data_IF_922171548153
#
_entry.id   IF_922171548153
#
_cell.length_a   1.000
_cell.length_b   1.000
_cell.length_c   1.000
_cell.angle_alpha   90.00
_cell.angle_beta   90.00
_cell.angle_gamma   90.00
#
_symmetry.space_group_name_H-M   'P 1'
#
loop_
_entity.id
_entity.type
_entity.pdbx_description
1 polymer ?
#
# COMPACT_ATOMS: atom_id res chain seq x y z
N UNK A 1 -1.38 -14.40 -30.10
CA UNK A 1 -1.76 -13.96 -31.33
C UNK A 1 -2.88 -12.79 -30.36
N UNK A 2 -4.04 -13.07 -29.85
CA UNK A 2 -5.05 -12.68 -29.42
C UNK A 2 -4.58 -11.83 -28.11
N UNK A 3 -3.66 -12.55 -27.27
CA UNK A 3 -3.17 -11.61 -25.69
C UNK A 3 -2.41 -10.17 -26.39
N UNK A 4 -1.90 -9.91 -27.83
CA UNK A 4 -1.16 -9.22 -27.88
C UNK A 4 -2.34 -8.08 -29.13
N UNK A 5 -2.52 -8.46 -29.83
CA UNK A 5 -4.13 -7.84 -29.75
C UNK A 5 -4.92 -6.70 -28.83
N UNK A 6 -5.02 -7.48 -28.17
CA UNK A 6 -5.77 -7.43 -26.98
C UNK A 6 -4.87 -6.00 -26.23
N UNK A 7 -3.65 -6.59 -25.70
CA UNK A 7 -3.27 -5.57 -25.48
C UNK A 7 -2.59 -4.23 -26.04
N UNK A 8 -2.71 -4.11 -27.48
CA UNK A 8 -2.58 -3.04 -28.38
C UNK A 8 -3.95 -2.08 -28.41
N UNK A 9 -5.27 -2.71 -28.24
CA UNK A 9 -6.46 -1.68 -28.03
C UNK A 9 -6.10 -1.48 -26.83
N UNK A 10 -6.57 -1.91 -25.94
CA UNK A 10 -6.58 -1.34 -24.24
C UNK A 10 -5.50 -0.44 -24.10
N UNK A 11 -4.16 -0.38 -25.15
CA UNK A 11 -2.75 0.64 -25.09
C UNK A 11 -3.69 1.90 -25.67
N UNK A 12 -4.40 1.88 -27.02
CA UNK A 12 -4.62 2.70 -27.57
C UNK A 12 -6.01 3.54 -27.65
N UNK A 13 -7.16 2.83 -26.32
CA UNK A 13 -8.11 3.17 -25.36
C UNK A 13 -7.54 4.00 -24.43
N UNK A 14 -6.63 3.72 -23.76
CA UNK A 14 -6.21 4.29 -22.14
C UNK A 14 -5.48 5.50 -22.72
N UNK A 15 -4.37 5.69 -23.88
CA UNK A 15 -4.01 6.92 -24.13
C UNK A 15 -4.96 7.92 -24.80
N UNK A 16 -6.22 7.51 -25.10
CA UNK A 16 -7.10 8.43 -25.69
C UNK A 16 -7.57 9.14 -24.59
N UNK A 17 -7.72 8.74 -23.20
CA UNK A 17 -8.37 9.07 -22.38
C UNK A 17 -7.04 9.58 -20.98
N UNK A 18 -6.19 9.81 -21.27
CA UNK A 18 -4.77 10.07 -20.15
C UNK A 18 -3.64 10.55 -21.09
N UNK A 19 -3.56 12.00 -20.18
CA UNK A 19 -2.49 12.85 -20.61
C UNK A 19 -0.91 12.14 -20.34
N UNK A 20 -0.78 10.88 -20.05
CA UNK A 20 -0.03 10.43 -19.80
C UNK A 20 0.50 8.69 -19.94
N UNK A 21 1.55 8.44 -21.31
CA UNK A 21 1.44 7.20 -21.49
C UNK A 21 1.54 6.40 -20.62
N UNK A 22 1.29 5.41 -19.58
CA UNK A 22 1.73 4.39 -18.51
C UNK A 22 1.92 3.30 -19.65
N UNK A 23 2.94 2.68 -18.99
CA UNK A 23 3.54 1.51 -19.64
C UNK A 23 2.44 0.43 -19.00
N UNK A 24 1.80 -0.23 -19.73
CA UNK A 24 1.22 -1.83 -19.58
C UNK A 24 1.74 -2.45 -19.42
N UNK A 25 2.00 -3.42 -17.96
CA UNK A 25 1.76 -4.68 -17.80
C UNK A 25 0.90 -5.87 -17.65
N UNK A 26 1.37 -6.62 -18.25
CA UNK A 26 0.76 -7.43 -18.73
C UNK A 26 0.89 -9.03 -17.93
N UNK A 27 0.28 -9.64 -16.73
CA UNK A 27 0.71 -10.63 -15.94
C UNK A 27 -0.18 -12.06 -17.10
N UNK A 28 0.81 -12.98 -17.25
CA UNK A 28 0.08 -13.99 -17.83
C UNK A 28 0.12 -14.86 -16.76
N UNK A 29 -0.73 -15.63 -16.19
CA UNK A 29 -0.92 -16.77 -15.40
C UNK A 29 -1.34 -18.22 -16.43
N UNK A 30 -0.45 -19.33 -15.77
CA UNK A 30 -0.43 -20.44 -16.79
C UNK A 30 -1.11 -21.80 -15.41
N UNK A 31 -1.67 -22.10 -15.19
CA UNK A 31 -2.42 -23.41 -14.00
C UNK A 31 -2.43 -24.35 -14.91
N UNK A 32 -1.92 -25.79 -14.53
CA UNK A 32 -1.15 -26.88 -14.95
C UNK A 32 -1.18 -27.96 -13.33
N UNK A 33 -1.55 -28.97 -13.90
CA UNK A 33 -1.48 -30.36 -12.70
C UNK A 33 -1.21 -31.45 -13.19
N UNK A 34 -0.26 -32.20 -12.23
CA UNK A 34 -0.20 -33.24 -13.04
C UNK A 34 -1.65 -34.41 -12.99
N UNK A 35 -1.16 -35.38 -13.94
CA UNK A 35 -2.22 -36.42 -14.38
C UNK A 35 -3.21 -36.86 -13.18
N UNK A 36 -2.54 -37.34 -11.99
CA UNK A 36 -3.09 -37.86 -10.76
C UNK A 36 -3.65 -36.72 -10.12
N UNK A 37 -3.81 -35.04 -10.56
CA UNK A 37 -3.85 -34.37 -9.61
C UNK A 37 -3.36 -33.96 -8.01
N UNK A 38 -2.25 -34.93 -7.94
CA UNK A 38 -1.47 -34.69 -6.86
C UNK A 38 -0.35 -33.20 -6.97
N UNK A 39 -0.45 -32.33 -7.98
CA UNK A 39 0.53 -31.50 -7.63
C UNK A 39 -0.04 -30.48 -9.01
N UNK A 40 -0.04 -29.04 -8.64
CA UNK A 40 -0.85 -28.04 -8.80
C UNK A 40 0.84 -27.18 -8.87
N UNK A 41 0.54 -26.48 -10.27
CA UNK A 41 1.71 -25.49 -10.84
C UNK A 41 1.10 -24.28 -11.39
N UNK A 42 1.39 -23.07 -10.90
CA UNK A 42 0.45 -22.08 -10.91
C UNK A 42 1.99 -20.60 -11.90
N UNK A 43 2.34 -20.92 -12.83
CA UNK A 43 3.17 -20.16 -13.17
C UNK A 43 2.64 -19.20 -14.09
N UNK A 44 3.61 -17.89 -13.25
CA UNK A 44 3.17 -16.39 -14.00
C UNK A 44 4.50 -16.07 -14.59
N UNK A 45 3.93 -14.98 -15.79
CA UNK A 45 5.10 -14.27 -16.09
C UNK A 45 4.45 -12.95 -16.64
N UNK A 46 5.35 -11.93 -16.05
CA UNK A 46 4.88 -10.62 -16.57
C UNK A 46 5.53 -9.84 -17.72
N UNK A 47 4.76 -9.50 -18.74
CA UNK A 47 5.14 -8.76 -19.84
C UNK A 47 5.40 -6.99 -19.96
N UNK A 48 5.81 -6.50 -20.45
CA UNK A 48 5.79 -4.97 -21.19
C UNK A 48 5.24 -4.69 -22.55
N UNK A 49 4.11 -4.17 -22.40
CA UNK A 49 3.92 -3.64 -24.16
C UNK A 49 4.90 -2.18 -24.28
N UNK A 50 5.55 -2.85 -25.26
CA UNK A 50 6.55 -1.56 -26.01
C UNK A 50 6.78 -1.91 -27.70
N UNK A 51 5.89 -0.42 -28.27
CA UNK A 51 5.81 -0.93 -29.24
C UNK A 51 4.89 -1.80 -29.63
N UNK A 52 5.36 -2.17 -30.84
CA UNK A 52 4.10 -3.26 -31.16
C UNK A 52 4.50 -5.09 -30.62
N UNK A 53 5.53 -4.98 -29.15
CA UNK A 53 5.75 -6.04 -28.58
C UNK A 53 5.53 -6.63 -27.23
N UNK A 54 5.62 -7.84 -26.79
CA UNK A 54 4.97 -8.03 -25.62
C UNK A 54 6.61 -8.86 -24.99
N UNK A 55 7.43 -7.80 -23.80
CA UNK A 55 9.03 -8.45 -23.76
C UNK A 55 8.60 -8.77 -22.52
N UNK A 56 9.25 -9.32 -22.28
CA UNK A 56 9.56 -10.49 -20.64
C UNK A 56 9.98 -9.11 -19.47
N UNK A 57 9.04 -8.83 -18.67
CA UNK A 57 10.11 -8.45 -17.56
C UNK A 57 10.22 -8.76 -16.20
N UNK A 58 10.75 -8.77 -15.49
CA UNK A 58 11.26 -9.16 -13.53
C UNK A 58 10.01 -8.59 -13.21
N UNK A 59 9.44 -10.01 -11.90
CA UNK A 59 8.54 -9.33 -11.37
C UNK A 59 9.16 -10.05 -9.98
N UNK A 60 8.88 -8.91 -9.06
CA UNK A 60 9.41 -9.34 -7.60
C UNK A 60 8.02 -9.30 -6.35
N UNK A 61 8.21 -10.33 -6.08
CA UNK A 61 7.10 -10.45 -4.47
C UNK A 61 8.02 -9.98 -3.61
N UNK A 62 7.22 -8.49 -2.86
CA UNK A 62 8.06 -8.23 -1.75
C UNK A 62 7.66 -9.06 -0.62
N UNK A 63 8.05 -9.52 0.56
CA UNK A 63 8.09 -10.51 1.56
C UNK A 63 8.92 -9.64 2.73
N UNK A 64 8.27 -10.56 4.09
CA UNK A 64 9.01 -10.08 4.77
C UNK A 64 10.28 -10.66 5.43
N UNK A 65 10.90 -11.67 4.71
CA UNK A 65 11.98 -12.23 4.94
C UNK A 65 13.46 -11.68 4.57
N UNK A 66 14.84 -12.02 5.02
CA UNK A 66 15.37 -11.07 4.87
C UNK A 66 16.03 -10.79 3.62
N UNK A 67 16.11 -10.75 2.90
CA UNK A 67 16.24 -10.37 1.11
C UNK A 67 15.59 -9.12 0.26
N UNK A 68 14.45 -9.01 1.87
CA UNK A 68 13.99 -7.27 1.70
C UNK A 68 14.16 -6.46 2.21
N UNK A 69 14.74 -6.69 3.46
CA UNK A 69 15.40 -6.14 4.66
C UNK A 69 15.72 -4.50 4.20
N UNK A 70 16.50 -4.41 3.27
CA UNK A 70 17.00 -3.11 2.71
C UNK A 70 15.54 -2.50 1.95
N UNK A 71 14.78 -2.69 1.70
CA UNK A 71 14.10 -2.33 0.90
C UNK A 71 13.17 -1.51 2.03
N UNK A 72 12.99 -2.14 3.12
CA UNK A 72 11.96 -1.96 4.39
C UNK A 72 13.23 -0.43 5.00
N UNK A 73 14.51 -0.80 4.49
CA UNK A 73 15.08 -0.10 5.44
C UNK A 73 15.66 1.24 4.18
N UNK A 74 15.56 1.49 2.83
CA UNK A 74 15.00 2.20 2.05
C UNK A 74 14.19 2.97 1.95
N UNK A 75 12.77 2.83 2.97
CA UNK A 75 12.19 3.77 3.52
C UNK A 75 12.80 5.10 4.11
N UNK A 76 13.78 5.78 3.76
CA UNK A 76 13.54 7.22 3.75
C UNK A 76 12.36 7.98 3.61
N UNK A 77 11.55 8.76 3.89
CA UNK A 77 10.48 9.66 4.11
C UNK A 77 11.23 11.09 3.16
N UNK A 78 11.05 10.34 1.93
CA UNK A 78 11.47 11.31 0.62
C UNK A 78 10.09 12.90 1.14
N UNK A 79 9.14 12.94 2.10
CA UNK A 79 8.75 13.85 2.83
C UNK A 79 9.53 14.37 3.92
N UNK A 80 10.12 15.67 3.88
CA UNK A 80 11.07 16.49 4.93
C UNK A 80 9.75 16.39 5.77
N UNK A 81 10.46 15.99 7.52
CA UNK A 81 9.37 15.93 8.38
C UNK A 81 8.56 17.02 8.32
N UNK A 82 7.53 17.57 8.31
CA UNK A 82 6.35 18.17 8.53
C UNK A 82 6.81 19.03 9.57
N UNK A 83 7.26 20.27 9.84
CA UNK A 83 7.34 21.02 11.17
C UNK A 83 6.43 21.19 12.02
N UNK A 84 6.75 20.11 13.26
CA UNK A 84 5.62 20.04 14.12
C UNK A 84 5.79 21.23 14.83
N UNK A 85 4.98 22.41 15.33
CA UNK A 85 5.04 23.16 16.37
C UNK A 85 5.53 22.96 17.60
N UNK A 86 6.88 22.90 17.89
CA UNK A 86 6.95 22.66 19.43
C UNK A 86 6.25 23.13 20.67
N UNK A 87 6.17 22.56 22.09
CA UNK A 87 4.88 22.42 22.59
C UNK A 87 4.90 24.09 22.91
N UNK A 88 3.33 24.23 23.34
CA UNK A 88 3.08 25.72 23.62
C UNK A 88 3.52 26.71 24.75
N UNK A 89 5.17 26.49 24.77
CA UNK A 89 5.71 27.78 25.54
C UNK A 89 5.41 28.86 25.26
N UNK A 90 5.00 29.53 25.28
CA UNK A 90 5.21 30.96 25.26
C UNK A 90 5.17 31.49 23.50
N UNK A 91 4.04 31.62 22.60
CA UNK A 91 4.59 32.73 21.81
C UNK A 91 3.17 32.93 20.79
N UNK A 92 1.79 33.62 21.47
CA UNK A 92 1.04 34.20 20.36
C UNK A 92 0.30 33.70 18.89
N UNK A 93 0.38 32.45 18.97
CA UNK A 93 -0.05 31.79 17.34
C UNK A 93 -1.33 30.85 17.81
N UNK A 94 -2.49 31.11 18.65
CA UNK A 94 -3.39 30.23 18.87
C UNK A 94 -3.79 29.39 17.52
N UNK A 95 -3.20 28.33 17.05
CA UNK A 95 -4.00 27.12 16.58
C UNK A 95 -5.49 26.96 17.35
N UNK A 96 -6.45 26.96 17.06
CA UNK A 96 -7.90 26.75 17.60
C UNK A 96 -7.39 24.88 18.31
N UNK A 97 -7.45 24.95 19.53
CA UNK A 97 -7.64 23.68 20.19
C UNK A 97 -8.86 22.59 19.69
N UNK A 98 -9.85 23.35 18.81
CA UNK A 98 -10.51 22.51 18.28
C UNK A 98 -10.25 21.61 16.94
N UNK A 99 -9.65 22.64 16.37
CA UNK A 99 -9.04 22.32 14.65
C UNK A 99 -8.06 21.31 14.95
N UNK A 100 -7.30 20.81 16.30
CA UNK A 100 -6.19 19.70 16.50
C UNK A 100 -7.39 18.72 17.00
N UNK A 101 -8.35 18.85 17.64
CA UNK A 101 -8.73 17.54 18.07
C UNK A 101 -9.44 16.91 16.67
N UNK A 102 -10.40 17.70 16.00
CA UNK A 102 -10.92 17.30 15.13
C UNK A 102 -10.11 16.34 13.64
N UNK A 103 -8.87 17.15 13.33
CA UNK A 103 -7.58 16.26 13.13
C UNK A 103 -7.23 14.83 13.70
N UNK A 104 -7.10 15.05 15.22
CA UNK A 104 -6.86 13.63 15.89
C UNK A 104 -7.95 12.65 15.79
N UNK A 105 -9.19 12.73 15.96
CA UNK A 105 -10.30 12.36 15.66
C UNK A 105 -10.39 11.37 14.51
N UNK A 106 -9.95 12.56 13.18
CA UNK A 106 -9.45 11.94 11.96
C UNK A 106 -8.41 10.54 11.78
N UNK A 107 -7.54 10.92 12.74
CA UNK A 107 -6.27 10.33 12.34
C UNK A 107 -6.52 8.89 13.34
N UNK A 108 -7.37 8.60 14.12
CA UNK A 108 -7.72 7.49 15.18
C UNK A 108 -6.74 6.92 15.67
N UNK A 109 -5.84 7.15 16.80
CA UNK A 109 -4.52 6.82 17.79
C UNK A 109 -3.33 7.55 16.28
N UNK A 110 -3.70 8.66 15.86
CA UNK A 110 -2.46 9.12 15.16
C UNK A 110 -1.91 10.42 15.35
N UNK A 111 -2.48 11.14 16.50
CA UNK A 111 -2.19 12.14 16.76
C UNK A 111 -1.21 13.37 16.62
N UNK A 112 -1.25 14.52 16.86
CA UNK A 112 -0.39 15.09 16.37
C UNK A 112 0.66 15.56 18.21
N UNK A 113 0.25 15.26 19.02
CA UNK A 113 0.79 15.00 20.36
C UNK A 113 1.62 13.63 20.51
N UNK A 114 0.96 12.48 20.18
CA UNK A 114 1.40 11.44 19.95
C UNK A 114 2.84 11.04 19.24
N UNK A 115 3.03 11.57 17.65
CA UNK A 115 4.11 12.20 17.28
C UNK A 115 5.17 12.52 17.71
N UNK A 116 4.87 14.23 18.72
CA UNK A 116 6.01 14.44 19.24
C UNK A 116 6.61 13.62 20.26
N UNK A 117 5.94 12.41 21.01
CA UNK A 117 6.89 11.30 21.64
C UNK A 117 7.47 10.38 21.10
N UNK A 118 7.51 10.41 19.51
CA UNK A 118 8.06 9.53 18.57
C UNK A 118 9.14 10.35 18.54
N UNK A 119 9.76 12.04 18.89
CA UNK A 119 11.03 12.62 18.81
C UNK A 119 11.08 12.39 19.79
N UNK A 120 10.83 12.40 21.14
CA UNK A 120 11.33 11.77 22.79
C UNK A 120 12.31 10.42 22.66
N UNK A 121 12.44 10.12 24.02
CA UNK A 121 13.81 8.99 24.45
C UNK A 121 13.04 7.74 23.97
N UNK A 122 14.13 6.79 23.56
CA UNK A 122 14.65 5.41 22.76
C UNK A 122 13.00 4.66 23.52
N UNK A 123 13.08 4.80 25.01
CA UNK A 123 11.85 4.11 25.25
C UNK A 123 10.32 4.75 24.80
N UNK A 124 10.09 6.11 24.44
CA UNK A 124 9.04 6.80 24.64
C UNK A 124 8.72 6.57 22.72
N UNK A 125 9.73 6.14 22.09
CA UNK A 125 9.72 5.68 21.17
C UNK A 125 9.27 4.31 21.01
N UNK A 126 9.85 3.13 21.30
CA UNK A 126 9.03 2.21 21.21
C UNK A 126 7.84 2.07 21.94
N UNK A 127 7.82 2.33 23.20
CA UNK A 127 6.30 2.27 23.68
C UNK A 127 5.19 3.10 22.68
N UNK A 128 5.19 3.97 21.51
CA UNK A 128 4.44 4.56 20.54
C UNK A 128 4.16 3.86 19.22
N UNK A 129 5.75 3.14 19.04
CA UNK A 129 5.61 2.39 18.15
C UNK A 129 4.59 0.96 18.32
N UNK A 130 4.61 0.31 19.46
CA UNK A 130 4.07 -0.93 19.72
C UNK A 130 2.52 -0.23 20.01
N UNK A 131 2.23 0.72 20.47
CA UNK A 131 0.62 1.09 20.29
C UNK A 131 -0.03 1.42 19.00
N UNK A 132 0.95 2.15 17.86
CA UNK A 132 0.47 2.41 16.72
C UNK A 132 0.49 0.71 16.03
N UNK A 133 1.42 0.14 16.02
CA UNK A 133 0.96 -1.35 15.54
C UNK A 133 -0.41 -1.61 16.29
N UNK A 134 -0.50 -1.37 17.60
CA UNK A 134 -1.59 -2.59 18.22
C UNK A 134 -3.15 -1.89 17.46
N UNK A 135 -2.96 -0.37 17.02
CA UNK A 135 -3.73 0.46 16.27
C UNK A 135 -3.80 -0.01 14.93
N UNK A 136 -3.02 -0.46 14.34
CA UNK A 136 -2.79 -1.10 12.75
C UNK A 136 -3.87 -2.84 13.24
N UNK A 137 -3.54 -3.35 13.40
CA UNK A 137 -3.74 -4.51 14.25
C UNK A 137 -5.84 -4.43 14.23
N UNK A 138 -6.16 -3.66 15.20
CA UNK A 138 -7.76 -3.26 15.32
C UNK A 138 -8.24 -2.87 14.59
N UNK A 139 -7.71 -1.85 13.24
CA UNK A 139 -8.17 -1.10 12.15
C UNK A 139 -8.53 -2.46 10.68
N UNK A 140 -7.42 -3.22 10.84
CA UNK A 140 -7.04 -4.68 10.16
C UNK A 140 -8.01 -5.54 10.45
N UNK A 141 -8.75 -5.96 11.97
CA UNK A 141 -9.45 -6.52 12.47
C UNK A 141 -10.72 -6.19 11.82
N UNK A 142 -11.28 -4.69 11.61
CA UNK A 142 -12.42 -4.16 11.39
C UNK A 142 -12.59 -4.58 9.85
N UNK A 143 -12.12 -4.21 8.99
CA UNK A 143 -11.66 -4.30 7.79
C UNK A 143 -11.99 -5.64 7.83
N UNK A 144 -11.43 -6.55 8.07
CA UNK A 144 -11.64 -7.99 7.79
C UNK A 144 -13.48 -8.79 8.38
N UNK A 145 -13.98 -8.16 8.92
CA UNK A 145 -15.39 -8.20 9.49
C UNK A 145 -16.33 -7.69 8.44
N UNK A 146 -15.93 -6.43 8.18
CA UNK A 146 -16.64 -5.78 6.86
C UNK A 146 -16.73 -6.69 5.29
N UNK A 147 -15.48 -7.11 5.25
CA UNK A 147 -15.42 -7.66 4.16
C UNK A 147 -16.04 -9.19 4.11
N UNK A 148 -15.60 -9.36 5.40
CA UNK A 148 -16.62 -11.15 5.75
C UNK A 148 -18.21 -10.79 5.39
N UNK A 149 -18.68 -9.94 5.90
CA UNK A 149 -19.91 -9.58 5.78
C UNK A 149 -20.47 -8.88 4.65
N UNK A 150 -19.50 -8.07 3.48
CA UNK A 150 -20.22 -8.00 2.32
C UNK A 150 -19.58 -9.39 1.63
N UNK A 151 -18.52 -10.11 1.48
CA UNK A 151 -18.76 -11.49 0.91
C UNK A 151 -20.22 -12.53 1.02
N UNK A 152 -20.65 -12.54 2.38
CA UNK A 152 -21.63 -13.22 2.47
C UNK A 152 -22.85 -12.56 1.38
N UNK A 153 -23.00 -11.11 1.41
CA UNK A 153 -24.15 -10.65 0.57
C UNK A 153 -23.81 -10.89 -1.40
N UNK A 154 -22.35 -10.94 -1.52
CA UNK A 154 -22.00 -11.53 -2.88
C UNK A 154 -22.50 -12.71 -3.03
N UNK A 155 -22.94 -14.02 -1.82
CA UNK A 155 -22.93 -14.90 -2.25
C UNK A 155 -24.35 -15.33 -2.29
N UNK A 156 -24.94 -14.35 -1.51
CA UNK A 156 -26.48 -14.08 -2.04
C UNK A 156 -27.48 -13.92 -3.03
N UNK A 157 -26.37 -13.15 -3.89
CA UNK A 157 -26.93 -12.87 -5.40
C UNK A 157 -26.78 -13.73 -6.19
#
# INVERSE_FOLDING_TARGET
MRELAHAHSLSKTLQGRATTAHPLIFILVSPSASPNFSTHSYDYRAFLLLGPRLVPASLSVVNVGPGFRDQYHAFFPESPMPWLPSSPATAGHAYTIGEQSAVDEMVDGFGIERLQGVLGSAAGQAAEMDDMYAGMLRKLEKLAREVEKSNLRVLEQ
#
